data_IF_827415732490
#
_entry.id   IF_827415732490
#
_cell.length_a   1.000
_cell.length_b   1.000
_cell.length_c   1.000
_cell.angle_alpha   90.00
_cell.angle_beta   90.00
_cell.angle_gamma   90.00
#
_symmetry.space_group_name_H-M   'P 1'
#
loop_
_entity.id
_entity.type
_entity.pdbx_description
1 polymer ?
#
# COMPACT_ATOMS: atom_id res chain seq x y z
N UNK A 1 10.62 -5.63 0.70
CA UNK A 1 11.13 -4.53 0.84
C UNK A 1 10.02 -3.01 1.23
N UNK A 2 10.03 -2.30 1.87
CA UNK A 2 9.12 -1.96 2.45
C UNK A 2 9.30 -0.34 2.38
N UNK A 3 8.39 0.36 1.61
CA UNK A 3 8.48 1.67 1.38
C UNK A 3 7.16 2.66 1.72
N UNK A 4 7.43 3.48 2.35
CA UNK A 4 6.67 4.61 2.87
C UNK A 4 6.25 5.72 2.09
N UNK A 5 5.22 6.35 1.60
CA UNK A 5 5.16 7.30 1.13
C UNK A 5 4.77 8.44 1.91
N UNK A 6 5.37 9.22 1.75
CA UNK A 6 5.45 10.53 2.38
C UNK A 6 4.40 11.24 1.72
N UNK A 7 4.58 13.02 1.96
CA UNK A 7 4.52 13.99 1.52
C UNK A 7 5.06 14.17 0.12
N UNK A 8 4.80 14.50 -0.93
CA UNK A 8 5.22 14.40 -2.05
C UNK A 8 6.31 15.96 -2.19
N UNK A 9 7.75 14.77 -2.57
CA UNK A 9 8.62 16.12 -3.40
C UNK A 9 8.56 17.12 -4.36
N UNK A 10 9.31 18.56 -4.89
CA UNK A 10 9.17 18.69 -5.70
C UNK A 10 9.26 18.38 -7.05
N UNK A 11 10.53 17.17 -7.01
CA UNK A 11 10.23 16.23 -8.12
C UNK A 11 9.33 15.25 -8.54
N UNK A 12 8.00 14.69 -7.66
CA UNK A 12 7.00 13.93 -7.85
C UNK A 12 5.99 14.88 -7.95
N UNK A 13 6.28 16.20 -7.90
CA UNK A 13 5.15 17.09 -8.04
C UNK A 13 5.02 17.48 -9.94
N UNK A 14 6.48 17.34 -10.30
CA UNK A 14 6.71 17.60 -11.69
C UNK A 14 6.48 16.02 -12.44
N UNK A 15 6.17 15.20 -11.91
CA UNK A 15 5.82 14.16 -12.60
C UNK A 15 4.34 13.80 -12.89
N UNK A 16 3.88 12.34 -13.63
CA UNK A 16 3.01 12.19 -13.06
C UNK A 16 2.72 11.51 -11.38
N UNK A 17 1.74 10.90 -11.31
CA UNK A 17 1.38 11.08 -9.87
C UNK A 17 1.89 9.37 -9.12
N UNK A 18 1.43 8.75 -10.35
CA UNK A 18 2.27 7.18 -10.39
C UNK A 18 3.86 7.15 -10.35
N UNK A 19 4.23 8.06 -10.82
CA UNK A 19 5.66 8.01 -11.16
C UNK A 19 6.44 7.11 -9.88
N UNK A 20 6.50 7.71 -8.85
CA UNK A 20 6.96 7.94 -7.35
C UNK A 20 6.85 6.30 -6.96
N UNK A 21 5.29 5.68 -7.02
CA UNK A 21 5.01 4.53 -7.07
C UNK A 21 6.16 3.48 -7.98
N UNK A 22 5.78 3.83 -9.11
CA UNK A 22 6.36 3.05 -10.13
C UNK A 22 7.97 3.02 -9.63
N UNK A 23 8.81 3.81 -9.55
CA UNK A 23 10.55 3.48 -8.43
C UNK A 23 10.37 2.91 -8.45
N UNK A 24 10.00 2.56 -7.23
CA UNK A 24 9.33 1.70 -5.89
C UNK A 24 8.70 0.25 -6.31
N UNK A 25 8.63 -0.43 -7.27
CA UNK A 25 7.81 -1.54 -7.46
C UNK A 25 9.02 -2.19 -7.54
N UNK A 26 8.74 -3.68 -6.94
CA UNK A 26 9.56 -4.77 -6.40
C UNK A 26 10.32 -5.28 -7.92
N UNK A 27 11.71 -5.60 -7.67
CA UNK A 27 11.86 -6.79 -8.79
C UNK A 27 11.18 -8.21 -9.05
N UNK A 28 11.09 -8.53 -9.66
CA UNK A 28 10.33 -10.18 -10.11
C UNK A 28 10.90 -11.12 -8.81
N UNK A 29 10.61 -11.64 -8.65
CA UNK A 29 10.42 -13.16 -7.45
C UNK A 29 11.32 -11.74 -5.90
N UNK A 30 10.50 -10.71 -5.80
CA UNK A 30 10.69 -9.99 -4.92
C UNK A 30 9.34 -9.17 -3.99
N UNK A 31 8.90 -9.16 -3.07
CA UNK A 31 7.70 -8.11 -2.35
C UNK A 31 8.16 -6.69 -1.74
N UNK A 32 7.22 -6.16 -2.56
CA UNK A 32 7.15 -4.78 -2.15
C UNK A 32 5.85 -4.65 -1.34
N UNK A 33 6.09 -3.65 -0.03
CA UNK A 33 5.23 -3.79 0.84
C UNK A 33 4.98 -1.93 0.53
N UNK A 34 4.12 -1.18 0.23
CA UNK A 34 3.79 -0.11 0.37
C UNK A 34 2.78 0.34 1.78
N UNK A 35 3.60 1.18 1.86
CA UNK A 35 2.98 1.82 3.23
C UNK A 35 2.33 3.25 2.75
N UNK A 36 1.06 3.90 2.37
CA UNK A 36 0.45 4.49 1.59
C UNK A 36 1.16 4.18 -0.47
N UNK A 37 0.36 4.73 -0.53
CA UNK A 37 0.51 4.51 -2.26
C UNK A 37 -0.15 5.71 -3.03
N UNK A 38 -0.32 4.86 -4.54
CA UNK A 38 -1.02 6.17 -5.56
C UNK A 38 -2.51 6.18 -5.35
N UNK A 39 -2.84 5.98 -4.38
CA UNK A 39 -4.24 5.83 -3.93
C UNK A 39 -4.44 7.55 -2.93
N UNK A 40 -3.34 7.67 -2.62
CA UNK A 40 -3.60 9.40 -1.85
C UNK A 40 -3.70 10.43 -2.86
N UNK A 41 -3.53 9.98 -4.06
CA UNK A 41 -4.23 10.95 -5.03
C UNK A 41 -5.88 11.04 -5.06
N UNK A 42 -6.93 9.76 -5.24
CA UNK A 42 -8.17 10.01 -5.03
C UNK A 42 -9.14 9.79 -3.57
N UNK A 43 -7.25 10.17 -2.23
CA UNK A 43 -8.07 10.07 -0.85
C UNK A 43 -7.85 11.81 -0.90
N UNK A 44 -6.41 11.56 -0.10
CA UNK A 44 -6.39 12.80 0.25
C UNK A 44 -6.09 14.45 -0.35
N UNK A 45 -5.90 13.99 -1.77
CA UNK A 45 -5.91 14.80 -2.99
C UNK A 45 -7.75 15.46 -2.88
N UNK A 46 -8.01 14.88 -3.14
CA UNK A 46 -9.53 14.72 -3.53
C UNK A 46 -10.43 15.60 -2.01
N UNK A 47 -9.54 15.05 -0.70
CA UNK A 47 -10.20 15.68 0.38
C UNK A 47 -9.74 17.50 0.21
N UNK A 48 -8.35 17.36 -0.17
CA UNK A 48 -7.88 18.58 -0.23
C UNK A 48 -7.65 19.21 -1.60
N UNK A 49 -8.37 19.75 -2.25
CA UNK A 49 -8.38 19.98 -3.56
C UNK A 49 -7.36 21.09 -3.96
N UNK A 50 -6.50 22.00 -3.08
CA UNK A 50 -4.99 22.32 -3.41
C UNK A 50 -4.03 21.36 -3.59
N UNK A 51 -3.88 20.70 -3.02
CA UNK A 51 -3.34 19.60 -3.61
C UNK A 51 -2.92 18.72 -4.85
N UNK A 52 -4.51 18.75 -5.32
CA UNK A 52 -4.52 18.50 -6.88
C UNK A 52 -3.97 19.96 -8.20
N UNK A 53 -4.74 21.45 -7.02
CA UNK A 53 -3.72 22.53 -8.03
C UNK A 53 -2.16 22.34 -7.63
N UNK A 54 -1.89 22.30 -6.98
CA UNK A 54 -0.15 21.92 -6.75
C UNK A 54 0.53 21.19 -7.53
N UNK A 55 -0.02 20.26 -8.00
CA UNK A 55 0.24 19.35 -9.43
C UNK A 55 0.31 19.78 -10.60
N UNK A 56 -0.15 21.08 -10.84
CA UNK A 56 -0.32 22.08 -12.04
C UNK A 56 -0.58 21.63 -13.42
N UNK A 57 -1.27 20.01 -13.59
CA UNK A 57 -1.67 19.65 -14.20
C UNK A 57 -2.54 20.84 -15.05
N UNK A 58 -2.13 20.98 -16.41
CA UNK A 58 -3.24 21.70 -17.18
C UNK A 58 -4.89 21.11 -17.73
N UNK A 59 -5.35 22.03 -17.28
CA UNK A 59 -7.05 21.84 -17.65
C UNK A 59 -7.44 20.99 -16.80
N UNK A 60 -6.85 20.49 -15.28
CA UNK A 60 -7.23 19.33 -14.30
C UNK A 60 -7.95 20.48 -13.11
N UNK A 61 -9.20 20.34 -13.11
CA UNK A 61 -9.88 20.93 -12.25
C UNK A 61 -10.82 20.06 -11.09
N UNK A 62 -10.52 20.03 -9.81
CA UNK A 62 -11.29 18.91 -8.36
C UNK A 62 -13.15 18.45 -9.09
N UNK A 63 -12.99 18.31 -10.06
CA UNK A 63 -14.47 17.89 -10.24
C UNK A 63 -14.58 16.35 -10.42
N UNK A 64 -15.87 15.67 -10.01
CA UNK A 64 -15.79 14.24 -10.22
C UNK A 64 -15.29 13.76 -11.37
N UNK A 65 -15.20 13.59 -12.91
CA UNK A 65 -14.65 13.33 -13.74
C UNK A 65 -13.23 12.81 -13.56
N UNK A 66 -12.45 13.99 -12.86
CA UNK A 66 -11.06 14.09 -12.70
C UNK A 66 -10.59 12.77 -11.72
N UNK A 67 -11.73 12.45 -10.75
CA UNK A 67 -11.74 11.29 -9.88
C UNK A 67 -11.67 9.91 -10.80
N UNK A 68 -12.92 9.99 -11.67
CA UNK A 68 -13.43 8.81 -12.47
C UNK A 68 -11.92 8.59 -13.23
N UNK A 69 -11.75 9.42 -13.56
CA UNK A 69 -9.93 9.45 -14.93
C UNK A 69 -8.98 9.17 -13.95
N UNK A 70 -8.69 9.20 -12.47
CA UNK A 70 -7.70 8.44 -11.42
C UNK A 70 -7.67 6.94 -11.49
N UNK A 71 -9.20 6.75 -11.14
CA UNK A 71 -9.70 5.73 -10.79
C UNK A 71 -9.23 4.57 -12.31
N UNK A 72 -9.62 5.35 -13.37
CA UNK A 72 -9.20 4.39 -14.76
C UNK A 72 -7.73 4.27 -14.89
N UNK A 73 -7.09 5.19 -14.58
CA UNK A 73 -5.26 5.13 -14.84
C UNK A 73 -4.88 4.09 -13.96
N UNK A 74 -5.38 3.81 -12.25
CA UNK A 74 -4.78 3.14 -11.52
C UNK A 74 -5.36 1.31 -11.84
N UNK A 75 -6.78 1.39 -12.16
CA UNK A 75 -7.18 0.51 -12.73
C UNK A 75 -6.23 -0.07 -13.91
N UNK A 76 -5.84 0.60 -14.98
CA UNK A 76 -4.90 0.22 -16.09
C UNK A 76 -3.37 0.16 -15.47
N UNK A 77 -2.55 0.69 -15.07
CA UNK A 77 -2.02 0.32 -14.17
C UNK A 77 -1.38 -0.83 -13.47
N UNK A 78 -2.57 -1.04 -12.46
CA UNK A 78 -2.54 -2.31 -11.73
C UNK A 78 -2.61 -3.62 -12.81
N UNK A 79 -3.70 -3.66 -13.70
CA UNK A 79 -3.76 -4.49 -14.92
C UNK A 79 -2.93 -4.53 -15.30
N UNK A 80 -1.81 -3.78 -16.06
CA UNK A 80 -0.65 -3.82 -16.68
C UNK A 80 0.10 -4.88 -15.50
N UNK A 81 0.19 -4.07 -14.64
CA UNK A 81 1.44 -5.11 -13.33
C UNK A 81 1.31 -6.29 -13.29
N UNK A 82 -0.39 -6.60 -13.13
CA UNK A 82 -0.83 -8.21 -13.03
C UNK A 82 -0.74 -9.24 -14.31
N UNK A 83 -1.21 -8.57 -15.05
CA UNK A 83 -0.88 -9.33 -16.36
C UNK A 83 1.08 -9.77 -16.68
N UNK A 84 1.48 -8.59 -15.95
CA UNK A 84 3.24 -8.69 -16.32
C UNK A 84 3.53 -9.91 -15.07
N UNK A 85 2.58 -10.46 -13.97
CA UNK A 85 3.03 -11.53 -13.37
C UNK A 85 3.21 -10.99 -11.74
N UNK A 86 3.03 -9.83 -11.72
CA UNK A 86 2.62 -9.04 -9.69
C UNK A 86 1.36 -9.48 -9.37
N UNK A 87 1.68 -10.14 -8.26
CA UNK A 87 0.48 -10.50 -7.46
C UNK A 87 0.18 -8.95 -6.60
N UNK A 88 -1.22 -8.46 -6.57
CA UNK A 88 -1.57 -7.33 -5.99
C UNK A 88 -2.76 -7.85 -5.08
N UNK A 89 -2.33 -6.86 -3.69
CA UNK A 89 -3.03 -7.25 -2.47
C UNK A 89 -3.28 -5.94 -2.16
N UNK A 90 -4.29 -5.51 -2.19
CA UNK A 90 -4.65 -4.10 -1.47
C UNK A 90 -5.60 -4.22 0.12
N UNK A 91 -5.09 -4.12 0.89
CA UNK A 91 -5.38 -3.86 2.56
C UNK A 91 -5.88 -2.17 2.79
N UNK A 92 -7.31 -2.25 3.48
CA UNK A 92 -7.77 -0.96 3.75
C UNK A 92 -7.83 -1.35 5.35
N UNK A 93 -7.38 -0.65 6.10
CA UNK A 93 -7.55 -1.30 7.81
C UNK A 93 -8.18 -0.31 7.77
N UNK A 94 -9.66 -0.15 8.18
CA UNK A 94 -10.63 0.46 8.63
C UNK A 94 -10.55 0.45 10.19
N UNK A 95 -10.35 1.84 10.43
CA UNK A 95 -10.46 2.09 12.06
C UNK A 95 -11.74 2.83 12.36
N UNK A 96 -12.34 2.85 13.31
CA UNK A 96 -13.57 3.06 13.29
C UNK A 96 -13.55 5.13 13.78
N UNK A 97 -14.30 5.87 14.33
CA UNK A 97 -14.20 7.49 14.87
C UNK A 97 -13.92 7.33 15.99
N UNK A 98 -14.53 6.39 16.45
CA UNK A 98 -13.92 6.61 18.12
C UNK A 98 -12.99 5.87 18.33
N UNK A 99 -12.03 4.80 17.93
CA UNK A 99 -11.39 4.25 18.14
C UNK A 99 -9.82 5.13 17.56
N UNK A 100 -10.19 6.18 16.03
CA UNK A 100 -8.93 6.65 16.07
C UNK A 100 -8.71 8.04 17.10
N UNK A 101 -10.00 8.64 17.75
CA UNK A 101 -10.34 9.10 19.25
C UNK A 101 -9.45 8.48 20.01
N UNK A 102 -9.69 7.62 20.53
CA UNK A 102 -9.02 6.75 21.68
C UNK A 102 -7.60 6.77 21.47
N UNK A 103 -6.95 6.44 20.40
CA UNK A 103 -5.62 6.76 19.89
C UNK A 103 -4.68 7.61 19.99
N UNK A 104 -5.77 8.71 19.66
CA UNK A 104 -5.19 10.03 19.98
C UNK A 104 -5.25 10.51 21.60
N UNK A 105 -5.81 10.39 22.12
CA UNK A 105 -6.13 10.53 23.62
C UNK A 105 -4.79 9.88 24.29
N UNK A 106 -4.87 7.87 23.79
CA UNK A 106 -3.70 7.52 24.46
C UNK A 106 -2.54 8.26 24.06
N UNK A 107 -2.23 9.01 22.87
CA UNK A 107 -0.79 9.46 22.85
C UNK A 107 -0.57 10.64 23.45
N UNK A 108 -1.69 11.61 23.67
CA UNK A 108 -1.70 13.00 24.32
C UNK A 108 -1.02 12.03 26.03
N UNK A 109 -1.68 11.54 26.35
CA UNK A 109 -1.50 10.81 27.69
C UNK A 109 -0.37 10.07 28.21
N UNK A 110 0.47 9.53 26.81
CA UNK A 110 1.50 8.93 27.21
C UNK A 110 2.46 9.95 26.60
N UNK A 111 3.72 10.68 27.70
CA UNK A 111 4.80 11.02 27.43
C UNK A 111 5.80 10.50 26.44
N UNK A 112 6.37 8.94 26.55
CA UNK A 112 6.77 8.48 25.72
C UNK A 112 6.23 8.27 24.06
N UNK A 113 4.93 8.73 23.97
CA UNK A 113 4.19 8.89 22.72
C UNK A 113 3.95 9.93 22.30
N UNK A 114 4.44 11.34 22.86
CA UNK A 114 4.83 12.50 22.57
C UNK A 114 5.19 13.03 21.34
N UNK A 115 6.42 12.32 20.83
CA UNK A 115 7.53 12.62 19.60
C UNK A 115 6.14 11.81 17.99
N UNK A 116 5.16 11.34 18.12
CA UNK A 116 4.75 11.13 17.56
C UNK A 116 3.46 11.73 16.93
N UNK A 117 3.48 12.83 18.03
CA UNK A 117 1.83 13.80 18.36
C UNK A 117 2.07 15.05 16.96
N UNK A 118 1.09 14.90 16.23
CA UNK A 118 0.78 16.27 15.30
C UNK A 118 -0.41 17.33 15.52
N UNK A 119 -0.31 18.09 15.57
CA UNK A 119 -1.36 18.52 15.59
C UNK A 119 -2.44 19.07 14.31
N UNK A 120 -1.65 18.54 13.48
CA UNK A 120 -2.48 18.66 12.64
C UNK A 120 -3.18 16.99 11.78
N UNK A 121 -2.82 16.39 12.42
CA UNK A 121 -3.64 15.01 12.61
C UNK A 121 -5.32 15.10 13.57
N UNK A 122 -5.38 16.28 14.34
CA UNK A 122 -6.41 16.33 15.03
C UNK A 122 -7.09 17.12 14.73
N UNK A 123 -6.92 18.25 13.17
CA UNK A 123 -7.59 19.06 12.08
C UNK A 123 -8.12 18.55 11.42
N UNK A 124 -7.17 16.92 10.38
CA UNK A 124 -7.44 16.19 9.90
C UNK A 124 -8.30 15.25 9.87
N UNK A 125 -8.89 15.22 11.27
CA UNK A 125 -10.23 14.58 12.21
C UNK A 125 -11.15 14.87 11.73
N UNK A 126 -11.93 16.23 10.92
CA UNK A 126 -12.94 16.79 10.73
C UNK A 126 -13.26 16.68 9.82
N UNK A 127 -12.51 15.90 8.85
CA UNK A 127 -12.86 15.06 7.56
C UNK A 127 -12.89 14.22 7.62
N UNK A 128 -13.27 13.28 8.73
CA UNK A 128 -13.09 11.71 8.34
C UNK A 128 -14.71 11.68 7.94
N UNK A 129 -15.71 12.20 7.78
CA UNK A 129 -16.90 11.31 6.99
C UNK A 129 -16.39 11.75 5.25
N UNK A 130 -15.78 12.96 5.02
CA UNK A 130 -15.34 12.95 3.92
C UNK A 130 -14.63 12.02 3.42
N UNK A 131 -13.10 11.78 3.86
CA UNK A 131 -12.50 10.44 3.54
C UNK A 131 -13.18 9.02 3.92
N UNK A 132 -14.20 8.48 4.79
CA UNK A 132 -15.02 7.30 4.66
C UNK A 132 -15.30 7.56 2.96
N UNK A 133 -16.71 8.35 2.61
CA UNK A 133 -16.69 8.64 1.47
C UNK A 133 -16.09 8.06 0.09
N UNK A 134 -14.87 9.30 0.50
CA UNK A 134 -13.80 8.81 -0.68
C UNK A 134 -13.12 7.53 -0.47
N UNK A 135 -12.99 6.83 0.79
CA UNK A 135 -12.39 5.59 0.47
C UNK A 135 -14.09 4.47 -0.07
N UNK A 136 -15.36 4.99 0.11
CA UNK A 136 -16.15 3.69 -0.31
C UNK A 136 -15.93 3.96 -1.61
N UNK A 137 -15.79 5.29 -2.25
CA UNK A 137 -16.15 5.68 -3.85
C UNK A 137 -14.88 4.80 -4.60
N UNK A 138 -13.53 4.72 -3.89
CA UNK A 138 -12.57 4.33 -4.76
C UNK A 138 -12.47 2.73 -3.90
N UNK A 139 -12.73 2.18 -3.31
CA UNK A 139 -12.81 0.67 -3.00
C UNK A 139 -14.06 0.08 -4.15
N UNK A 140 -15.09 0.95 -4.51
CA UNK A 140 -16.20 0.29 -5.37
C UNK A 140 -15.34 0.79 -7.06
N UNK A 141 -15.49 1.41 -7.17
CA UNK A 141 -14.05 1.65 -8.57
C UNK A 141 -13.07 0.70 -8.80
N UNK A 142 -12.69 0.59 -7.55
CA UNK A 142 -11.01 -0.04 -7.77
C UNK A 142 -10.46 -1.19 -7.44
N UNK A 143 -11.65 -1.92 -6.86
CA UNK A 143 -12.07 -3.66 -6.23
C UNK A 143 -12.13 -4.33 -7.66
N UNK A 144 -11.04 -4.56 -8.29
CA UNK A 144 -11.11 -5.60 -9.38
C UNK A 144 -10.61 -6.75 -9.01
N UNK A 145 -11.21 -7.79 -10.34
CA UNK A 145 -10.46 -9.43 -10.20
C UNK A 145 -8.85 -9.35 -9.92
N UNK A 146 -8.02 -8.88 -10.48
CA UNK A 146 -6.77 -8.97 -10.53
C UNK A 146 -6.26 -8.30 -9.62
N UNK A 147 -6.58 -7.23 -8.72
CA UNK A 147 -6.38 -6.63 -7.76
C UNK A 147 -7.90 -6.00 -6.68
N UNK A 148 -8.02 -7.14 -5.93
CA UNK A 148 -9.04 -6.73 -4.94
C UNK A 148 -8.14 -5.99 -3.71
N UNK A 149 -9.31 -5.44 -3.31
CA UNK A 149 -9.42 -4.72 -2.06
C UNK A 149 -9.90 -5.44 -0.80
N UNK A 150 -9.49 -5.57 0.42
CA UNK A 150 -9.32 -6.65 1.54
C UNK A 150 -9.87 -5.52 2.31
N UNK A 151 -10.86 -5.16 3.16
CA UNK A 151 -11.35 -4.09 4.50
C UNK A 151 -11.36 -4.84 5.10
N UNK A 152 -10.01 -4.48 6.23
CA UNK A 152 -10.00 -5.45 7.58
C UNK A 152 -10.23 -4.26 8.27
N UNK A 153 -11.18 -5.05 9.69
CA UNK A 153 -11.15 -4.24 10.90
C UNK A 153 -10.00 -4.09 11.71
N UNK A 154 -10.02 -2.48 11.87
CA UNK A 154 -8.51 -2.56 12.50
C UNK A 154 -8.96 -1.79 13.89
N UNK A 155 -9.83 -1.90 14.64
CA UNK A 155 -10.07 -1.40 16.16
C UNK A 155 -9.16 -2.06 17.59
N UNK A 156 -9.36 -3.42 17.03
CA UNK A 156 -8.42 -4.65 17.69
C UNK A 156 -7.01 -4.68 16.99
N UNK A 157 -6.20 -4.86 17.09
CA UNK A 157 -4.64 -4.61 16.58
C UNK A 157 -4.72 -5.98 16.38
N UNK A 158 -4.68 -7.11 16.90
CA UNK A 158 -4.96 -8.31 16.98
C UNK A 158 -5.15 -9.09 15.55
N UNK A 159 -7.11 -8.66 15.99
CA UNK A 159 -7.75 -9.24 14.40
C UNK A 159 -7.08 -8.69 13.52
N UNK A 160 -6.76 -7.39 13.09
CA UNK A 160 -6.20 -6.86 12.23
C UNK A 160 -4.56 -7.66 11.75
N UNK A 161 -3.53 -7.83 12.87
CA UNK A 161 -2.80 -8.38 12.36
C UNK A 161 -2.92 -10.33 12.17
N UNK A 162 -4.10 -10.53 12.41
CA UNK A 162 -4.05 -11.74 12.16
C UNK A 162 -4.70 -11.93 10.44
N UNK A 163 -5.77 -11.30 10.47
CA UNK A 163 -6.23 -11.26 8.97
C UNK A 163 -5.57 -10.72 7.71
N UNK A 164 -4.55 -9.58 7.91
CA UNK A 164 -3.14 -9.58 7.01
C UNK A 164 -2.39 -10.47 7.05
N UNK A 165 -2.28 -11.26 8.10
CA UNK A 165 -0.99 -12.22 8.18
C UNK A 165 -1.86 -13.54 7.56
N UNK A 166 -2.45 -14.15 7.53
CA UNK A 166 -3.61 -15.07 7.22
C UNK A 166 -3.90 -14.51 5.44
N UNK A 167 -4.01 -13.38 4.97
CA UNK A 167 -4.33 -12.64 3.36
C UNK A 167 -3.47 -12.88 2.73
N UNK A 168 -1.91 -12.62 3.22
CA UNK A 168 -0.20 -12.25 2.78
C UNK A 168 0.02 -13.94 2.46
N UNK A 169 0.08 -14.91 3.64
CA UNK A 169 0.24 -16.06 3.58
C UNK A 169 -0.68 -16.92 2.39
N UNK A 170 -2.19 -17.19 2.18
CA UNK A 170 -2.78 -17.04 1.41
C UNK A 170 -2.19 -16.96 -0.10
N UNK A 171 -1.82 -15.78 -0.17
CA UNK A 171 -1.44 -15.31 -1.69
C UNK A 171 -0.52 -15.90 -1.75
N UNK A 172 0.14 -16.10 -1.19
CA UNK A 172 1.96 -16.80 -1.17
C UNK A 172 1.75 -18.07 -1.93
N UNK A 173 1.04 -18.89 -0.80
CA UNK A 173 0.67 -19.90 -1.36
C UNK A 173 -0.07 -20.14 -2.54
N UNK A 174 -0.80 -19.25 -3.12
CA UNK A 174 -1.59 -19.38 -4.25
C UNK A 174 -0.87 -19.20 -5.31
N UNK A 175 0.27 -18.47 -4.93
CA UNK A 175 1.40 -18.27 -6.51
C UNK A 175 2.42 -19.48 -6.83
N UNK A 176 1.99 -20.57 -5.91
CA UNK A 176 2.29 -21.95 -6.18
C UNK A 176 3.67 -22.27 -6.46
N UNK A 177 4.64 -21.09 -5.29
CA UNK A 177 6.44 -21.16 -5.16
C UNK A 177 6.73 -22.82 -4.47
N UNK A 178 8.11 -22.32 -5.68
CA UNK A 178 8.66 -23.93 -5.49
C UNK A 178 10.05 -23.44 -4.87
N UNK A 179 10.82 -24.47 -4.66
CA UNK A 179 12.31 -23.91 -4.40
C UNK A 179 13.11 -24.05 -5.58
N UNK A 180 13.72 -23.00 -5.87
CA UNK A 180 14.66 -22.97 -6.92
C UNK A 180 15.64 -24.50 -7.21
N UNK A 181 15.51 -24.93 -8.43
CA UNK A 181 15.87 -25.95 -9.18
C UNK A 181 17.59 -25.99 -8.69
N UNK A 182 18.52 -27.09 -8.10
CA UNK A 182 19.84 -26.67 -7.79
C UNK A 182 19.73 -27.61 -9.35
N UNK A 183 21.02 -26.86 -9.48
CA UNK A 183 22.05 -27.99 -10.90
C UNK A 183 23.05 -28.59 -10.56
N UNK A 184 22.92 -29.89 -11.73
CA UNK A 184 23.98 -30.88 -11.05
C UNK A 184 25.84 -30.40 -10.68
N UNK A 185 25.67 -29.73 -11.49
CA UNK A 185 27.05 -28.95 -11.27
C UNK A 185 27.09 -28.88 -9.36
N UNK A 186 26.02 -28.14 -8.82
CA UNK A 186 26.00 -27.82 -7.31
C UNK A 186 25.64 -28.57 -6.62
N UNK A 187 24.64 -29.97 -7.11
CA UNK A 187 24.50 -30.74 -6.71
C UNK A 187 26.00 -31.70 -6.00
N UNK A 188 26.51 -31.72 -7.13
CA UNK A 188 28.00 -32.85 -7.16
C UNK A 188 29.13 -31.78 -6.34
N UNK A 189 28.85 -30.48 -6.15
CA UNK A 189 29.57 -29.95 -5.22
C UNK A 189 29.03 -29.94 -3.51
N UNK A 190 27.38 -29.48 -3.63
CA UNK A 190 27.15 -30.63 -2.32
C UNK A 190 27.34 -31.58 -1.75
N UNK A 191 27.35 -33.04 -2.59
CA UNK A 191 28.08 -34.21 -2.33
C UNK A 191 29.25 -34.17 -2.07
N UNK A 192 30.35 -33.55 -2.76
CA UNK A 192 31.75 -33.25 -2.41
C UNK A 192 32.08 -32.95 -0.93
N UNK A 193 31.00 -31.67 -1.46
CA UNK A 193 31.34 -31.27 0.76
C UNK A 193 30.74 -31.94 1.51
N UNK A 194 29.65 -32.52 1.80
CA UNK A 194 29.58 -33.60 2.68
C UNK A 194 30.46 -34.89 3.12
N UNK A 195 31.08 -35.08 1.87
CA UNK A 195 32.52 -36.35 1.98
C UNK A 195 32.89 -35.80 2.92
N UNK A 196 33.53 -34.32 2.54
CA UNK A 196 34.61 -33.73 3.10
C UNK A 196 34.37 -33.58 4.07
N UNK A 197 33.12 -33.13 4.93
CA UNK A 197 32.62 -32.87 6.57
C UNK A 197 32.40 -34.55 6.99
N UNK A 198 32.21 -35.20 6.79
CA UNK A 198 31.80 -36.90 7.28
C UNK A 198 33.48 -37.29 7.94
N UNK A 199 34.27 -36.28 6.78
CA UNK A 199 35.81 -37.39 6.60
C UNK A 199 36.54 -36.63 7.60
N UNK A 200 36.02 -35.60 8.51
CA UNK A 200 36.60 -34.87 9.88
C UNK A 200 36.05 -35.01 11.34
#
# INVERSE_FOLDING_TARGET
EGTSFKEPSSEDLDHTFLWRCMKKLPERGRIGIFNRSYYEEVLIVRVHPNLLEAQRIPNVHPEDQTWHDRFDDINAFEKHLARNGTAIVKIFLHVSKEEQKNRFLDRINRPDKHWKFAGADIKERQYFDDYTQAYEEMIAATSTEYAPWYVVPADKKWVSRTAVATLLAGTIDQLGLTWPAVSEKQEQEIESARKKLEAE
#
